data_IF_765256202826
#
_entry.id   IF_765256202826
#
_cell.length_a   1.000
_cell.length_b   1.000
_cell.length_c   1.000
_cell.angle_alpha   90.00
_cell.angle_beta   90.00
_cell.angle_gamma   90.00
#
_symmetry.space_group_name_H-M   'P 1'
#
loop_
_entity.id
_entity.type
_entity.pdbx_description
1 polymer ?
#
# COMPACT_ATOMS: atom_id res chain seq x y z
N UNK A 1 -57.22 30.91 17.85
CA UNK A 1 -56.57 30.18 16.46
C UNK A 1 -57.61 28.89 16.77
N UNK A 2 -58.53 28.56 15.18
CA UNK A 2 -59.54 27.76 15.44
C UNK A 2 -58.13 26.71 14.62
N UNK A 3 -58.95 25.27 14.96
CA UNK A 3 -58.31 23.94 14.66
C UNK A 3 -59.45 23.65 13.15
N UNK A 4 -58.77 23.16 12.19
CA UNK A 4 -59.34 22.84 11.12
C UNK A 4 -59.80 20.95 11.07
N UNK A 5 -61.12 21.23 11.22
CA UNK A 5 -61.67 19.65 11.50
C UNK A 5 -61.36 18.33 10.63
N UNK A 6 -59.99 18.74 9.37
CA UNK A 6 -60.44 18.25 8.03
C UNK A 6 -59.82 16.66 8.86
N UNK A 7 -60.16 15.23 8.10
CA UNK A 7 -59.62 14.00 7.96
C UNK A 7 -58.36 13.77 7.93
N UNK A 8 -57.03 13.58 8.70
CA UNK A 8 -56.30 13.14 7.56
C UNK A 8 -56.06 11.94 7.22
N UNK A 9 -55.85 11.64 5.82
CA UNK A 9 -55.78 10.50 4.83
C UNK A 9 -54.64 9.65 5.06
N UNK A 10 -54.69 8.05 5.50
CA UNK A 10 -53.71 7.23 5.55
C UNK A 10 -52.97 6.89 4.85
N UNK A 11 -51.87 6.24 5.52
CA UNK A 11 -50.38 6.23 4.84
C UNK A 11 -50.05 4.90 3.40
N UNK A 12 -49.99 5.62 2.39
CA UNK A 12 -49.80 4.84 0.95
C UNK A 12 -48.56 3.52 1.75
N UNK A 13 -49.36 2.57 1.67
CA UNK A 13 -48.47 1.49 1.42
C UNK A 13 -47.32 1.74 -0.05
N UNK A 14 -46.29 1.61 0.04
CA UNK A 14 -45.72 1.25 -1.44
C UNK A 14 -44.66 0.19 -1.57
N UNK A 15 -45.31 -1.09 -2.14
CA UNK A 15 -44.23 -1.91 -2.05
C UNK A 15 -44.36 -2.28 -3.97
N UNK A 16 -42.75 -1.61 -4.29
CA UNK A 16 -42.40 -2.54 -5.20
C UNK A 16 -40.97 -2.04 -5.31
N UNK A 17 -39.91 -3.53 -5.31
CA UNK A 17 -38.74 -3.52 -5.31
C UNK A 17 -38.51 -3.26 -7.39
N UNK A 18 -36.88 -3.23 -7.33
CA UNK A 18 -35.93 -3.72 -8.14
C UNK A 18 -34.74 -3.87 -8.05
N UNK A 19 -34.58 -5.31 -7.15
CA UNK A 19 -32.91 -5.57 -8.25
C UNK A 19 -31.92 -4.64 -8.33
N UNK A 20 -31.27 -4.51 -7.12
CA UNK A 20 -29.66 -4.17 -7.44
C UNK A 20 -28.91 -5.12 -7.43
N UNK A 21 -28.42 -6.19 -8.17
CA UNK A 21 -27.50 -7.28 -8.36
C UNK A 21 -26.21 -6.73 -7.57
N UNK A 22 -25.80 -7.09 -5.95
CA UNK A 22 -24.95 -7.03 -5.50
C UNK A 22 -24.00 -8.22 -6.61
N UNK A 23 -23.21 -7.75 -7.45
CA UNK A 23 -22.00 -8.71 -7.78
C UNK A 23 -20.59 -8.62 -6.88
N UNK A 24 -21.24 -9.36 -6.11
CA UNK A 24 -19.77 -10.05 -5.38
C UNK A 24 -18.74 -11.05 -6.51
N UNK A 25 -17.71 -11.33 -6.15
CA UNK A 25 -16.91 -11.95 -6.78
C UNK A 25 -15.82 -11.62 -7.67
N UNK A 26 -14.84 -10.81 -7.82
CA UNK A 26 -13.53 -10.61 -8.52
C UNK A 26 -12.76 -11.81 -7.86
N UNK A 27 -13.06 -13.07 -8.25
CA UNK A 27 -12.37 -13.98 -8.56
C UNK A 27 -10.94 -13.92 -8.06
N UNK A 28 -9.78 -13.80 -7.42
CA UNK A 28 -8.42 -14.20 -7.25
C UNK A 28 -8.06 -15.49 -8.60
N UNK A 29 -7.91 -15.09 -10.15
CA UNK A 29 -7.59 -16.01 -11.08
C UNK A 29 -6.37 -16.27 -11.03
N UNK A 30 -6.08 -17.46 -10.47
CA UNK A 30 -4.63 -18.04 -10.76
C UNK A 30 -4.55 -18.53 -11.42
N UNK A 31 -4.48 -18.89 -13.00
CA UNK A 31 -4.05 -19.36 -13.96
C UNK A 31 -2.75 -18.90 -14.82
N UNK A 32 -1.79 -17.97 -14.03
CA UNK A 32 -0.84 -18.07 -14.66
C UNK A 32 0.28 -18.84 -14.29
N UNK A 33 0.26 -19.67 -13.36
CA UNK A 33 1.55 -20.88 -13.30
C UNK A 33 1.27 -21.83 -13.93
N UNK A 34 0.31 -21.95 -14.93
CA UNK A 34 0.55 -23.27 -15.77
C UNK A 34 1.59 -23.30 -16.61
N UNK A 35 2.62 -22.39 -16.50
CA UNK A 35 3.68 -22.43 -17.96
C UNK A 35 4.79 -23.26 -17.75
N UNK A 36 5.06 -23.98 -16.44
CA UNK A 36 6.03 -24.07 -16.09
C UNK A 36 6.12 -26.32 -15.70
N UNK A 37 5.15 -26.45 -16.66
CA UNK A 37 5.15 -28.31 -16.64
C UNK A 37 4.86 -28.88 -17.88
N UNK A 38 5.00 -28.11 -19.17
CA UNK A 38 5.01 -28.50 -19.97
C UNK A 38 6.40 -29.00 -21.11
N UNK A 39 7.41 -29.83 -20.46
CA UNK A 39 8.08 -30.33 -21.62
C UNK A 39 8.86 -31.65 -20.71
N UNK A 40 7.93 -32.57 -20.19
CA UNK A 40 8.60 -33.86 -19.96
C UNK A 40 7.33 -34.78 -20.36
N UNK A 41 8.08 -35.59 -21.55
CA UNK A 41 6.97 -36.96 -21.65
C UNK A 41 6.30 -36.45 -23.18
N UNK A 42 7.33 -37.19 -24.29
CA UNK A 42 6.45 -37.98 -25.45
C UNK A 42 7.45 -38.16 -26.33
N UNK A 43 8.16 -39.24 -26.28
CA UNK A 43 8.19 -39.96 -27.77
C UNK A 43 7.68 -41.18 -27.48
N UNK A 44 7.08 -41.46 -27.95
CA UNK A 44 6.14 -43.04 -28.26
C UNK A 44 6.48 -44.16 -29.21
N UNK A 45 6.55 -45.17 -28.49
CA UNK A 45 6.98 -46.37 -29.18
C UNK A 45 5.83 -46.72 -30.71
N UNK A 46 6.26 -46.87 -31.77
CA UNK A 46 5.84 -47.78 -32.99
C UNK A 46 7.12 -48.75 -33.62
N UNK A 47 6.51 -50.11 -32.88
CA UNK A 47 7.53 -51.70 -33.91
C UNK A 47 7.33 -51.30 -35.66
N UNK A 48 8.15 -51.97 -35.80
CA UNK A 48 8.25 -52.91 -37.58
C UNK A 48 9.36 -53.41 -36.84
N UNK A 49 9.44 -54.77 -37.36
CA UNK A 49 10.36 -56.21 -37.17
C UNK A 49 11.35 -56.32 -38.61
N UNK A 50 12.43 -56.85 -38.10
CA UNK A 50 12.58 -57.73 -39.10
C UNK A 50 14.47 -58.36 -38.68
N UNK A 51 14.56 -59.78 -38.17
CA UNK A 51 15.82 -60.84 -37.92
C UNK A 51 16.79 -60.25 -38.77
N UNK A 52 18.12 -60.50 -38.16
CA UNK A 52 18.80 -61.65 -38.36
C UNK A 52 20.49 -61.63 -37.51
N UNK A 53 21.35 -62.05 -37.28
CA UNK A 53 22.32 -62.48 -36.72
C UNK A 53 23.21 -63.08 -38.01
N UNK A 54 24.26 -62.92 -38.24
CA UNK A 54 25.60 -62.72 -36.82
C UNK A 54 27.54 -62.20 -37.53
N UNK A 55 27.87 -62.66 -36.45
CA UNK A 55 29.41 -62.84 -36.25
C UNK A 55 30.47 -61.56 -36.79
N UNK A 56 31.83 -61.46 -36.85
CA UNK A 56 32.73 -61.65 -35.94
C UNK A 56 33.67 -60.59 -35.84
N UNK A 57 34.49 -60.82 -35.00
CA UNK A 57 35.87 -59.73 -35.02
C UNK A 57 36.12 -58.68 -34.72
N UNK A 58 37.17 -59.33 -33.86
CA UNK A 58 38.90 -57.95 -33.18
C UNK A 58 38.90 -56.42 -34.05
N UNK A 59 39.49 -55.88 -32.94
CA UNK A 59 40.76 -55.26 -32.84
C UNK A 59 40.66 -53.95 -33.31
N UNK A 60 41.05 -52.61 -32.79
CA UNK A 60 41.30 -51.17 -32.89
C UNK A 60 42.13 -50.33 -33.98
N UNK A 61 41.97 -49.03 -34.32
CA UNK A 61 43.06 -47.96 -34.21
C UNK A 61 41.90 -47.02 -34.63
N UNK A 62 42.79 -45.73 -34.35
CA UNK A 62 42.93 -44.51 -34.31
C UNK A 62 42.06 -43.36 -34.71
N UNK A 63 41.94 -42.29 -34.43
CA UNK A 63 41.97 -40.90 -34.04
C UNK A 63 41.01 -40.38 -34.81
N UNK A 64 40.42 -39.54 -34.49
CA UNK A 64 40.15 -38.40 -34.81
C UNK A 64 39.22 -37.24 -33.28
N UNK A 65 40.37 -36.34 -33.61
CA UNK A 65 40.01 -34.99 -32.97
C UNK A 65 38.76 -34.51 -32.86
N UNK A 66 37.29 -34.34 -32.69
CA UNK A 66 36.86 -33.30 -32.78
C UNK A 66 36.85 -32.21 -31.75
N UNK A 67 37.61 -31.04 -32.01
CA UNK A 67 37.74 -29.83 -30.93
C UNK A 67 35.99 -29.84 -30.13
N UNK A 68 36.10 -30.14 -28.87
CA UNK A 68 34.84 -29.74 -28.48
C UNK A 68 34.97 -28.04 -28.36
N UNK A 69 34.16 -27.58 -29.50
CA UNK A 69 33.57 -26.24 -29.15
C UNK A 69 33.04 -25.44 -28.08
N UNK A 70 33.48 -25.53 -27.09
CA UNK A 70 33.31 -24.72 -26.04
C UNK A 70 32.95 -23.26 -26.26
N UNK A 71 32.03 -23.06 -27.18
CA UNK A 71 31.14 -21.85 -27.41
C UNK A 71 30.17 -21.86 -27.87
N UNK A 72 29.03 -21.54 -27.14
CA UNK A 72 27.98 -20.72 -26.67
C UNK A 72 26.97 -21.41 -26.19
N UNK A 73 26.81 -21.27 -24.27
CA UNK A 73 26.45 -21.49 -23.67
C UNK A 73 25.56 -20.50 -22.94
N UNK A 74 26.21 -19.13 -23.06
CA UNK A 74 26.34 -18.08 -21.83
C UNK A 74 24.69 -16.91 -22.51
N UNK A 75 24.07 -16.95 -23.69
CA UNK A 75 23.26 -16.51 -24.25
C UNK A 75 21.95 -16.65 -24.24
N UNK A 76 21.81 -18.15 -23.80
CA UNK A 76 20.33 -18.51 -23.38
C UNK A 76 20.11 -18.30 -21.88
N UNK A 77 20.97 -18.01 -20.90
CA UNK A 77 21.15 -18.12 -19.66
C UNK A 77 20.32 -16.65 -19.39
N UNK A 78 21.40 -15.92 -19.95
CA UNK A 78 20.71 -14.47 -20.03
C UNK A 78 19.15 -13.75 -20.25
N UNK A 79 18.89 -14.40 -21.16
CA UNK A 79 17.30 -14.38 -21.66
C UNK A 79 16.00 -14.91 -20.74
N UNK A 80 16.67 -16.32 -20.13
CA UNK A 80 15.72 -16.74 -18.77
C UNK A 80 16.00 -16.19 -17.53
N UNK A 81 17.24 -15.39 -17.15
CA UNK A 81 17.43 -14.42 -16.12
C UNK A 81 16.29 -12.93 -15.84
N UNK A 82 16.27 -12.35 -17.34
CA UNK A 82 15.53 -11.68 -17.67
C UNK A 82 13.97 -12.05 -17.47
N UNK A 83 13.59 -13.12 -18.04
CA UNK A 83 12.16 -13.26 -17.67
C UNK A 83 12.11 -13.32 -16.08
N UNK A 84 13.14 -14.49 -15.71
CA UNK A 84 12.44 -14.12 -13.97
C UNK A 84 12.73 -13.23 -13.00
N UNK A 85 13.43 -11.81 -13.57
CA UNK A 85 13.58 -10.60 -12.93
C UNK A 85 12.44 -10.06 -13.57
N UNK A 86 11.71 -10.12 -14.51
CA UNK A 86 10.78 -9.00 -15.06
C UNK A 86 9.40 -10.21 -13.96
N UNK A 87 9.39 -11.43 -14.06
CA UNK A 87 8.28 -12.20 -13.15
C UNK A 87 8.53 -11.21 -11.76
N UNK A 88 9.57 -11.45 -11.01
CA UNK A 88 9.73 -10.87 -9.84
C UNK A 88 9.41 -9.73 -9.76
N UNK A 89 9.76 -8.44 -10.44
CA UNK A 89 9.19 -7.34 -10.52
C UNK A 89 7.25 -7.12 -10.46
N UNK A 90 7.03 -7.82 -11.46
CA UNK A 90 5.17 -7.94 -11.56
C UNK A 90 5.15 -8.68 -10.05
N UNK A 91 5.47 -9.41 -9.44
CA UNK A 91 5.43 -9.92 -7.67
C UNK A 91 5.55 -8.69 -6.91
N UNK A 92 6.91 -8.10 -7.04
CA UNK A 92 6.72 -7.08 -6.30
C UNK A 92 5.82 -5.81 -6.51
N UNK A 93 5.52 -5.50 -7.15
CA UNK A 93 4.67 -4.49 -7.82
C UNK A 93 3.12 -5.19 -7.45
N UNK A 94 2.53 -6.12 -7.33
CA UNK A 94 1.39 -7.02 -6.89
C UNK A 94 1.59 -7.07 -4.53
N UNK A 95 2.72 -7.77 -4.88
CA UNK A 95 3.04 -7.33 -3.04
C UNK A 95 2.76 -6.07 -2.81
N UNK A 96 3.40 -4.62 -3.45
CA UNK A 96 3.04 -3.23 -2.80
C UNK A 96 1.30 -2.80 -2.97
N UNK A 97 0.84 -3.24 -4.17
CA UNK A 97 -0.12 -3.18 -4.14
C UNK A 97 -1.07 -3.92 -3.05
N UNK A 98 -1.09 -4.73 -2.69
CA UNK A 98 -1.69 -5.68 -2.04
C UNK A 98 -1.25 -5.20 -0.16
N UNK A 99 -0.27 -4.36 -0.06
CA UNK A 99 0.13 -4.36 1.08
C UNK A 99 -0.38 -2.51 1.50
N UNK A 100 -0.44 -1.65 0.14
CA UNK A 100 -1.54 -0.67 0.58
C UNK A 100 -2.66 -1.01 0.81
N UNK A 101 -3.21 -1.81 0.28
CA UNK A 101 -4.70 -2.69 0.00
C UNK A 101 -5.26 -2.45 1.67
N UNK A 102 -4.55 -3.18 2.19
CA UNK A 102 -3.99 -3.97 3.60
C UNK A 102 -4.25 -2.76 4.69
N UNK A 103 -3.00 -1.57 4.49
CA UNK A 103 -2.74 -0.33 5.09
C UNK A 103 -4.66 0.34 5.14
N UNK A 104 -5.08 0.50 3.66
CA UNK A 104 -6.49 0.72 3.48
C UNK A 104 -7.90 -0.23 4.34
N UNK A 105 -7.26 -1.16 4.74
CA UNK A 105 -8.35 -1.95 5.33
C UNK A 105 -8.28 -1.84 6.51
N UNK A 106 -7.10 -1.47 7.35
CA UNK A 106 -6.34 -1.26 8.77
C UNK A 106 -7.05 0.05 8.71
N UNK A 107 -7.12 0.96 8.37
CA UNK A 107 -7.60 2.30 8.22
C UNK A 107 -9.33 2.48 8.85
N UNK A 108 -9.77 1.44 7.65
CA UNK A 108 -11.32 1.49 8.30
C UNK A 108 -11.57 0.76 9.32
N UNK A 109 -10.79 -0.23 9.56
CA UNK A 109 -10.38 -0.81 10.95
C UNK A 109 -10.71 -0.13 12.12
N UNK A 110 -9.54 0.96 11.93
CA UNK A 110 -9.37 2.11 13.39
C UNK A 110 -10.72 2.92 13.11
N UNK A 111 -11.01 3.30 11.91
CA UNK A 111 -12.26 4.63 11.80
C UNK A 111 -13.47 3.64 12.84
N UNK A 112 -13.68 2.31 12.47
CA UNK A 112 -15.08 1.41 13.29
C UNK A 112 -14.84 1.53 14.58
N UNK A 113 -13.37 1.56 15.04
CA UNK A 113 -13.21 1.37 16.29
C UNK A 113 -13.75 2.72 16.58
N UNK A 114 -13.11 4.05 16.36
CA UNK A 114 -13.35 5.35 17.02
C UNK A 114 -14.40 5.79 17.04
N UNK A 115 -15.44 5.43 15.89
CA UNK A 115 -16.48 5.15 15.58
C UNK A 115 -17.47 4.49 17.33
N UNK A 116 -17.43 3.52 17.07
CA UNK A 116 -17.55 2.88 18.17
C UNK A 116 -17.36 3.36 19.68
N UNK A 117 -16.21 3.45 20.17
CA UNK A 117 -15.84 5.02 21.48
C UNK A 117 -16.53 6.22 21.31
N UNK A 118 -17.26 6.94 20.20
CA UNK A 118 -17.64 7.68 20.00
C UNK A 118 -19.19 7.98 20.63
N UNK A 119 -19.61 6.60 20.24
CA UNK A 119 -21.16 6.36 20.78
C UNK A 119 -20.93 6.10 21.86
N UNK A 120 -20.07 4.91 22.64
CA UNK A 120 -20.03 4.99 23.92
C UNK A 120 -19.94 6.22 24.79
N UNK A 121 -18.73 6.90 24.06
CA UNK A 121 -18.38 8.28 24.98
C UNK A 121 -19.57 9.71 24.55
N UNK A 122 -20.99 9.23 24.52
CA UNK A 122 -21.88 10.26 23.91
C UNK A 122 -22.79 10.42 24.75
N UNK A 123 -23.00 11.85 25.41
CA UNK A 123 -23.33 12.35 26.72
C UNK A 123 -24.96 12.06 26.77
N UNK A 124 -25.44 11.82 25.50
CA UNK A 124 -27.23 11.25 25.37
C UNK A 124 -26.93 9.94 25.93
N UNK A 125 -25.97 8.98 26.17
CA UNK A 125 -26.47 7.88 26.68
C UNK A 125 -26.55 8.20 28.15
N UNK A 126 -26.09 8.91 28.50
CA UNK A 126 -26.12 9.39 29.75
C UNK A 126 -27.72 9.91 30.33
N UNK A 127 -28.45 9.89 29.67
CA UNK A 127 -30.05 10.47 29.72
C UNK A 127 -30.67 9.08 29.48
N UNK A 128 -30.21 8.54 28.87
CA UNK A 128 -30.84 6.98 28.82
C UNK A 128 -31.24 6.11 30.28
N UNK A 129 -32.15 5.71 30.29
CA UNK A 129 -32.59 4.22 31.64
C UNK A 129 -31.91 3.58 31.18
N UNK A 130 -31.56 2.50 32.82
CA UNK A 130 -30.04 1.56 32.65
C UNK A 130 -30.64 0.58 32.08
N UNK A 131 -31.90 0.28 31.92
CA UNK A 131 -32.17 -1.10 30.62
C UNK A 131 -31.68 -0.13 29.50
N UNK A 132 -32.27 0.52 28.50
CA UNK A 132 -32.03 1.07 27.68
C UNK A 132 -30.17 1.26 27.05
N UNK A 133 -29.83 1.50 28.34
CA UNK A 133 -28.27 1.67 28.14
C UNK A 133 -27.24 -0.04 28.12
N UNK A 134 -28.48 -0.87 28.94
CA UNK A 134 -27.86 -1.99 29.29
C UNK A 134 -27.87 -2.50 28.08
N UNK A 135 -29.03 -2.53 26.98
CA UNK A 135 -29.12 -3.16 25.43
C UNK A 135 -28.46 -2.48 24.42
N UNK A 136 -28.44 -1.06 24.61
CA UNK A 136 -26.58 -0.39 23.49
C UNK A 136 -26.47 -1.07 23.74
N UNK A 137 -24.95 -0.95 25.05
CA UNK A 137 -23.72 -1.88 25.58
C UNK A 137 -23.82 -3.14 24.97
N UNK A 138 -24.75 -3.95 25.34
CA UNK A 138 -24.79 -5.40 24.65
C UNK A 138 -24.83 -5.67 23.11
N UNK A 139 -25.71 -4.07 22.32
CA UNK A 139 -25.11 -4.02 20.93
C UNK A 139 -23.83 -3.81 20.52
N UNK A 140 -23.43 -2.84 21.49
CA UNK A 140 -22.05 -2.53 21.02
C UNK A 140 -20.92 -3.43 21.34
N UNK A 141 -21.24 -4.33 22.43
CA UNK A 141 -20.16 -5.20 22.72
C UNK A 141 -20.23 -6.36 21.76
N UNK A 142 -21.31 -6.70 21.05
CA UNK A 142 -21.33 -7.79 20.43
C UNK A 142 -20.76 -7.03 18.54
N UNK A 143 -20.76 -6.26 18.30
CA UNK A 143 -20.30 -4.98 17.46
C UNK A 143 -19.00 -5.10 17.44
N UNK A 144 -18.03 -4.51 18.48
CA UNK A 144 -16.69 -4.67 18.73
C UNK A 144 -16.73 -6.07 18.77
N UNK A 145 -17.04 -7.29 19.21
CA UNK A 145 -16.25 -8.69 19.21
C UNK A 145 -16.13 -8.88 18.29
N UNK A 146 -17.52 -8.63 16.96
CA UNK A 146 -17.41 -9.00 15.39
C UNK A 146 -15.74 -8.23 14.57
N UNK A 147 -15.87 -6.99 14.90
CA UNK A 147 -14.75 -6.07 14.71
C UNK A 147 -13.06 -6.51 15.16
N UNK A 148 -13.59 -7.13 15.71
CA UNK A 148 -12.42 -7.73 17.10
C UNK A 148 -11.68 -9.09 16.08
N UNK A 149 -12.25 -9.69 15.70
CA UNK A 149 -11.87 -10.92 14.30
C UNK A 149 -11.17 -10.21 13.22
N UNK A 150 -11.81 -9.03 12.71
CA UNK A 150 -10.23 -8.38 11.70
C UNK A 150 -8.92 -7.70 12.35
N UNK A 151 -8.14 -8.99 11.90
CA UNK A 151 -6.53 -8.47 12.41
C UNK A 151 -5.61 -8.65 11.20
N UNK A 152 -4.87 -7.49 10.87
CA UNK A 152 -4.40 -6.84 10.68
C UNK A 152 -3.19 -6.37 10.39
N UNK A 153 -2.09 -6.68 10.00
CA UNK A 153 -0.48 -6.39 10.22
C UNK A 153 0.35 -6.04 9.14
N UNK A 154 0.42 -5.06 8.88
CA UNK A 154 1.37 -4.73 7.91
C UNK A 154 2.73 -4.00 8.34
N UNK A 155 3.67 -4.25 8.57
CA UNK A 155 5.29 -3.72 8.69
C UNK A 155 6.02 -3.03 7.99
N UNK A 156 6.65 -1.79 8.21
CA UNK A 156 8.10 -1.62 7.53
C UNK A 156 9.10 -2.06 8.19
N UNK A 157 10.06 -3.42 7.10
CA UNK A 157 10.72 -3.86 7.48
C UNK A 157 11.80 -2.70 7.20
N UNK A 158 12.78 -2.15 8.79
CA UNK A 158 13.91 -1.79 8.67
C UNK A 158 14.96 -2.23 8.92
N UNK A 159 16.15 -1.59 8.47
CA UNK A 159 17.45 -2.38 9.34
C UNK A 159 18.37 -1.29 10.15
N UNK A 160 19.23 -1.94 10.86
CA UNK A 160 19.59 -1.16 12.33
C UNK A 160 19.92 0.48 11.43
N UNK A 161 20.41 0.53 10.06
CA UNK A 161 21.03 2.37 9.61
C UNK A 161 19.42 3.11 9.67
N UNK A 162 18.33 2.58 8.94
CA UNK A 162 16.81 2.61 8.91
C UNK A 162 16.67 3.44 9.99
N UNK A 163 16.65 2.49 11.44
CA UNK A 163 16.00 2.60 12.52
C UNK A 163 16.56 4.05 13.20
N UNK A 164 17.95 3.71 12.97
CA UNK A 164 19.15 4.79 13.46
C UNK A 164 18.58 6.21 13.13
N UNK A 165 18.43 5.95 11.87
CA UNK A 165 17.95 7.54 10.83
C UNK A 165 16.92 7.94 11.41
N UNK A 166 15.56 7.06 11.48
CA UNK A 166 14.15 7.20 11.49
C UNK A 166 14.22 8.11 13.17
N UNK A 167 14.94 7.67 14.43
CA UNK A 167 14.87 7.89 15.36
C UNK A 167 15.48 8.92 15.63
N UNK A 168 16.69 9.56 14.67
CA UNK A 168 17.04 10.93 14.81
C UNK A 168 16.53 11.91 13.73
N UNK A 169 15.18 11.21 13.22
CA UNK A 169 14.25 12.21 12.24
C UNK A 169 13.21 12.68 13.72
N UNK A 170 12.84 11.49 14.42
CA UNK A 170 11.87 12.16 15.28
C UNK A 170 12.33 12.86 16.50
N UNK A 171 13.94 13.20 16.66
CA UNK A 171 14.48 13.90 17.91
C UNK A 171 14.39 14.84 16.86
N UNK A 172 14.47 15.71 15.91
CA UNK A 172 14.75 16.19 15.03
C UNK A 172 13.46 16.93 15.14
N UNK A 173 12.37 16.69 14.73
CA UNK A 173 10.80 16.76 15.03
C UNK A 173 10.06 17.48 16.58
N UNK A 174 10.71 16.63 17.37
CA UNK A 174 10.58 16.83 18.70
C UNK A 174 11.70 18.12 19.23
N UNK A 175 12.41 18.44 18.85
CA UNK A 175 13.30 19.51 19.55
C UNK A 175 12.53 20.78 18.87
N UNK A 176 11.94 20.34 17.87
CA UNK A 176 11.30 21.43 16.97
C UNK A 176 9.64 21.88 17.57
N UNK A 177 9.28 20.74 18.28
CA UNK A 177 7.90 21.18 19.10
C UNK A 177 8.18 21.69 20.59
N UNK A 178 9.23 20.66 21.28
CA UNK A 178 9.31 21.62 22.35
C UNK A 178 10.27 23.13 22.83
N UNK A 179 10.37 23.43 21.28
CA UNK A 179 11.27 24.85 21.58
C UNK A 179 10.49 26.27 21.95
N UNK A 180 9.14 25.70 22.07
CA UNK A 180 8.24 26.86 22.98
C UNK A 180 8.02 28.31 21.70
N UNK A 181 9.01 28.45 21.46
CA UNK A 181 8.50 29.99 19.97
C UNK A 181 7.85 28.94 18.80
N UNK A 182 6.51 29.04 18.44
CA UNK A 182 5.80 29.01 17.67
C UNK A 182 6.29 29.93 16.09
N UNK A 183 6.62 30.80 16.07
CA UNK A 183 7.17 31.36 14.67
C UNK A 183 8.65 31.02 14.61
N UNK A 184 9.47 30.20 15.42
CA UNK A 184 10.27 29.36 14.84
C UNK A 184 10.18 28.15 14.69
N UNK A 185 9.63 27.62 15.63
CA UNK A 185 9.08 26.15 15.33
C UNK A 185 8.33 25.68 13.72
N UNK A 186 7.02 26.77 13.39
CA UNK A 186 6.92 27.03 12.23
C UNK A 186 8.24 26.94 10.78
N UNK A 187 9.13 27.91 11.00
CA UNK A 187 10.28 28.26 9.94
C UNK A 187 11.10 26.53 10.12
N UNK A 188 11.55 25.83 10.99
CA UNK A 188 12.00 25.02 10.95
C UNK A 188 10.69 23.88 10.36
N UNK A 189 9.67 23.80 10.63
CA UNK A 189 9.06 22.55 10.06
C UNK A 189 8.93 23.19 8.47
N UNK A 190 9.04 24.55 7.93
CA UNK A 190 8.89 24.67 6.70
C UNK A 190 10.51 23.99 5.87
N UNK A 191 11.43 24.22 6.52
CA UNK A 191 12.40 23.94 6.05
C UNK A 191 12.68 22.25 5.64
N UNK A 192 12.19 21.80 7.04
CA UNK A 192 11.63 20.11 7.13
C UNK A 192 11.02 19.46 5.74
N UNK A 193 9.87 20.29 6.30
CA UNK A 193 9.19 20.21 4.26
C UNK A 193 9.79 20.31 2.96
N UNK A 194 10.85 21.28 3.16
CA UNK A 194 11.38 21.70 1.63
C UNK A 194 12.26 20.49 1.47
N UNK A 195 12.98 20.33 2.66
CA UNK A 195 13.98 18.35 2.48
C UNK A 195 12.97 17.24 1.92
N UNK A 196 12.08 17.28 2.21
CA UNK A 196 10.91 16.07 2.03
C UNK A 196 11.00 16.14 0.70
N UNK A 197 10.92 17.63 -0.24
CA UNK A 197 11.00 17.32 -1.67
C UNK A 197 11.94 16.99 -2.53
N UNK A 198 13.46 17.10 -2.04
CA UNK A 198 14.16 17.32 -2.72
C UNK A 198 14.23 15.19 -2.65
N UNK A 199 13.85 14.55 -1.59
CA UNK A 199 14.00 13.08 -1.74
C UNK A 199 13.18 12.40 -2.35
N UNK A 200 12.03 12.28 -3.18
CA UNK A 200 11.91 11.63 -3.90
C UNK A 200 11.05 12.62 -5.25
N UNK A 201 11.75 12.49 -6.59
CA UNK A 201 11.06 11.97 -7.92
C UNK A 201 10.87 13.39 -8.45
N UNK A 202 11.20 13.48 -9.59
CA UNK A 202 11.32 14.44 -10.90
C UNK A 202 9.90 15.19 -11.23
N UNK A 203 9.84 16.41 -11.38
CA UNK A 203 9.34 17.46 -11.86
C UNK A 203 9.34 16.54 -13.73
N UNK A 204 8.13 15.93 -13.66
CA UNK A 204 7.70 15.70 -14.81
C UNK A 204 6.97 17.42 -15.52
N UNK A 205 7.29 17.66 -16.07
CA UNK A 205 6.80 18.81 -17.40
C UNK A 205 6.15 18.05 -17.82
N UNK A 206 4.51 17.78 -17.33
CA UNK A 206 3.59 17.77 -18.20
C UNK A 206 3.22 19.13 -19.07
N UNK A 207 3.49 19.24 -20.04
CA UNK A 207 2.55 19.84 -21.08
C UNK A 207 1.31 19.83 -21.26
N UNK A 208 0.36 20.63 -20.00
CA UNK A 208 -1.07 20.52 -20.42
C UNK A 208 -1.66 22.48 -20.56
N UNK A 209 -1.45 22.80 -21.79
CA UNK A 209 -2.48 23.63 -22.15
C UNK A 209 -3.95 23.26 -21.68
N UNK A 210 -4.39 24.45 -20.97
CA UNK A 210 -6.30 24.46 -21.01
C UNK A 210 -7.07 24.33 -19.48
N UNK A 211 -7.32 25.26 -18.72
CA UNK A 211 -8.35 25.08 -18.34
C UNK A 211 -8.28 24.73 -16.62
N UNK A 212 -8.60 25.92 -15.82
CA UNK A 212 -8.53 26.46 -15.13
C UNK A 212 -9.42 25.52 -13.34
N UNK A 213 -8.85 26.96 -12.59
CA UNK A 213 -9.31 26.44 -11.28
C UNK A 213 -8.06 25.44 -9.93
N UNK A 214 -7.92 26.65 -9.41
CA UNK A 214 -6.86 26.36 -8.17
C UNK A 214 -5.47 25.44 -8.59
N UNK A 215 -4.51 25.91 -9.24
CA UNK A 215 -3.41 25.87 -9.13
C UNK A 215 -2.57 26.32 -8.36
N UNK A 216 -1.82 26.12 -7.01
CA UNK A 216 -0.86 26.60 -6.04
C UNK A 216 0.38 26.46 -6.90
N UNK A 217 0.46 28.23 -6.98
CA UNK A 217 2.07 28.22 -7.90
C UNK A 217 2.75 27.69 -6.98
N UNK A 218 3.66 26.79 -8.25
CA UNK A 218 4.88 26.37 -7.62
C UNK A 218 5.93 27.09 -7.40
N UNK A 219 5.92 28.27 -6.61
CA UNK A 219 7.10 28.54 -6.40
C UNK A 219 8.49 28.19 -6.29
N UNK A 220 9.44 28.85 -7.15
CA UNK A 220 10.59 29.03 -7.98
C UNK A 220 11.37 29.38 -6.59
N UNK A 221 10.94 29.29 -5.71
CA UNK A 221 11.94 29.69 -4.02
C UNK A 221 11.39 28.83 -3.06
N UNK A 222 11.72 27.82 -2.98
CA UNK A 222 11.46 26.98 -1.99
C UNK A 222 12.03 27.48 -1.16
N UNK A 223 12.31 28.37 0.19
CA UNK A 223 12.87 28.69 0.63
C UNK A 223 14.04 27.60 1.41
N UNK A 224 15.04 27.82 2.76
CA UNK A 224 16.39 27.75 2.78
C UNK A 224 15.74 25.66 3.72
N UNK A 225 17.04 24.74 2.80
CA UNK A 225 16.47 23.33 3.20
C UNK A 225 17.45 23.20 4.38
N UNK A 226 16.40 22.55 5.68
CA UNK A 226 17.76 22.00 6.20
C UNK A 226 18.59 20.55 5.96
N UNK A 227 19.70 20.52 5.62
CA UNK A 227 20.73 19.83 4.94
C UNK A 227 20.72 18.86 5.79
N UNK A 228 20.72 18.92 7.32
CA UNK A 228 21.21 17.93 8.21
C UNK A 228 19.55 16.74 8.34
N UNK A 229 18.73 17.50 8.79
CA UNK A 229 17.60 16.83 8.27
C UNK A 229 17.08 16.13 7.28
N UNK A 230 17.52 16.31 5.91
CA UNK A 230 17.50 16.26 4.31
C UNK A 230 18.60 14.43 4.46
N UNK A 231 20.12 14.36 4.92
CA UNK A 231 20.56 13.72 5.07
C UNK A 231 20.13 12.62 5.97
N UNK A 232 19.60 12.51 7.03
CA UNK A 232 18.95 11.93 8.16
C UNK A 232 17.75 11.39 7.12
N UNK A 233 16.54 12.06 6.73
CA UNK A 233 15.77 11.87 5.84
C UNK A 233 16.13 10.70 4.69
N UNK A 234 16.98 10.64 4.00
CA UNK A 234 17.58 9.60 3.16
C UNK A 234 17.91 8.37 3.33
N UNK A 235 18.25 8.58 4.93
CA UNK A 235 18.55 7.04 5.23
C UNK A 235 17.00 6.45 6.04
N UNK A 236 16.31 6.91 5.47
CA UNK A 236 15.26 6.10 6.49
C UNK A 236 14.52 5.50 5.02
N UNK A 237 13.64 4.60 5.31
CA UNK A 237 12.73 3.79 3.89
C UNK A 237 11.98 4.49 3.31
N UNK A 238 11.52 4.25 2.56
CA UNK A 238 10.37 5.55 1.13
C UNK A 238 9.19 5.68 2.29
N UNK A 239 8.91 4.73 2.82
CA UNK A 239 7.91 4.36 3.43
C UNK A 239 7.64 5.61 4.52
N UNK A 240 8.64 5.24 5.29
CA UNK A 240 9.05 6.35 6.36
C UNK A 240 9.40 7.66 6.00
N UNK A 241 9.80 7.89 5.14
CA UNK A 241 10.07 9.56 4.52
C UNK A 241 8.63 10.00 4.02
N UNK A 242 7.74 9.39 3.70
CA UNK A 242 6.38 9.74 3.08
C UNK A 242 5.42 9.75 4.20
N UNK A 243 5.45 9.18 4.97
CA UNK A 243 4.75 9.32 6.77
C UNK A 243 5.34 10.75 7.46
N UNK A 244 6.80 11.03 7.89
CA UNK A 244 7.23 11.73 8.06
C UNK A 244 6.78 13.30 7.40
N UNK A 245 6.96 13.12 6.00
CA UNK A 245 5.80 14.34 5.74
C UNK A 245 4.89 14.73 5.90
N UNK A 246 4.21 13.87 5.74
CA UNK A 246 2.52 14.08 6.07
C UNK A 246 2.47 14.13 7.53
N UNK A 247 3.36 13.74 8.32
CA UNK A 247 3.43 14.22 9.89
C UNK A 247 3.79 16.02 10.05
N UNK A 248 4.69 16.55 9.27
CA UNK A 248 5.54 17.51 9.17
C UNK A 248 4.09 18.33 8.56
N UNK A 249 3.44 18.00 7.68
CA UNK A 249 1.99 18.63 6.81
C UNK A 249 1.15 18.96 8.35
N UNK A 250 0.46 17.98 8.63
CA UNK A 250 -0.02 17.96 10.29
C UNK A 250 0.12 19.11 10.58
N UNK A 251 1.76 18.77 11.54
CA UNK A 251 2.20 19.58 12.04
C UNK A 251 2.41 21.30 11.46
N UNK A 252 2.58 21.59 10.29
CA UNK A 252 2.59 23.04 10.00
C UNK A 252 1.69 23.61 10.22
N UNK A 253 0.02 22.54 9.54
CA UNK A 253 -1.56 23.47 9.98
C UNK A 253 -1.38 23.76 11.49
N UNK A 254 -1.30 22.86 12.36
CA UNK A 254 -1.44 23.14 13.67
C UNK A 254 -0.33 24.55 14.40
N UNK A 255 0.61 24.71 13.86
CA UNK A 255 1.85 25.94 14.17
C UNK A 255 0.38 27.07 13.02
N UNK A 256 0.41 26.62 11.81
CA UNK A 256 -0.19 27.93 11.25
C UNK A 256 -1.34 28.62 12.29
N UNK A 257 -1.98 27.55 13.02
CA UNK A 257 -3.02 28.27 13.60
C UNK A 257 -3.01 28.84 14.75
N UNK A 258 -1.83 28.35 15.86
CA UNK A 258 -1.15 29.26 16.89
C UNK A 258 -0.37 30.72 16.60
N UNK A 259 0.26 30.39 15.48
CA UNK A 259 0.81 31.84 15.06
C UNK A 259 -0.14 33.35 15.08
N UNK A 260 -1.67 32.32 14.82
CA UNK A 260 -3.07 33.27 14.13
C UNK A 260 -3.59 33.61 15.35
N UNK A 261 -3.31 32.89 16.22
CA UNK A 261 -3.91 33.62 18.11
C UNK A 261 -3.20 33.89 18.71
N UNK A 262 -1.88 34.51 18.19
CA UNK A 262 -1.09 35.46 19.45
C UNK A 262 -1.33 36.29 19.11
#
# INVERSE_FOLDING_TARGET
MEIDPSPVPPPQEYSDSPSTTYQSELSMNFDYLQGLHSDSSAMDATTTSSTSRPQDGSSPRHFSAVTASTTNCQVDDSRVVDRFVTVLDQLDARVEKFRKDALGLQEKRDFLLMSIDLIKSNDSMQNLTDSEREEIGCYLQRVNARLSTVELNVRTVRDRSQEDSLSQINTLIDLMITMGDPVLSRQRCQMYLNACCSAGEDVSVANTSDMDEYRVDVDVDAGPVDKKFESVLLGCTLDDQKNIKKRLHALMGYLNKQIIHQ
#
